data_IF_908814139417
#
_entry.id   IF_908814139417
#
_cell.length_a   1.000
_cell.length_b   1.000
_cell.length_c   1.000
_cell.angle_alpha   90.00
_cell.angle_beta   90.00
_cell.angle_gamma   90.00
#
_symmetry.space_group_name_H-M   'P 1'
#
loop_
_entity.id
_entity.type
_entity.pdbx_description
1 polymer ?
#
# COMPACT_ATOMS: atom_id res chain seq x y z
N UNK A 1 -9.22 -25.62 -6.64
CA UNK A 1 -7.65 -25.97 -6.09
C UNK A 1 -7.54 -27.51 -6.02
N UNK A 2 -5.59 -27.40 -5.90
CA UNK A 2 -5.38 -29.14 -5.70
C UNK A 2 -5.66 -29.76 -4.55
N UNK A 3 -6.30 -30.71 -4.79
CA UNK A 3 -6.52 -30.61 -3.08
C UNK A 3 -5.49 -31.43 -2.16
N UNK A 4 -4.41 -31.61 -3.57
CA UNK A 4 -3.45 -32.25 -2.59
C UNK A 4 -2.71 -31.69 -1.80
N UNK A 5 -2.26 -29.88 -2.68
CA UNK A 5 -1.63 -29.00 -2.02
C UNK A 5 -2.36 -28.43 -0.34
N UNK A 6 -3.60 -28.38 -0.32
CA UNK A 6 -4.53 -27.76 0.44
C UNK A 6 -4.09 -28.42 1.87
N UNK A 7 -3.74 -30.11 1.47
CA UNK A 7 -3.73 -30.65 2.92
C UNK A 7 -2.28 -30.16 4.02
N UNK A 8 -1.54 -29.79 2.92
CA UNK A 8 0.10 -29.08 3.57
C UNK A 8 0.24 -27.80 4.13
N UNK A 9 -0.11 -27.03 2.96
CA UNK A 9 -0.17 -25.51 3.42
C UNK A 9 -1.55 -24.88 3.37
N UNK A 10 -1.73 -23.64 4.41
CA UNK A 10 -3.04 -22.82 4.77
C UNK A 10 -3.03 -21.86 3.14
N UNK A 11 -4.43 -21.48 3.50
CA UNK A 11 -4.57 -20.86 2.25
C UNK A 11 -3.43 -19.28 2.19
N UNK A 12 -3.23 -19.12 3.03
CA UNK A 12 -2.44 -17.72 3.09
C UNK A 12 -0.83 -17.91 2.84
N UNK A 13 -0.01 -19.57 2.82
CA UNK A 13 1.12 -20.26 2.47
C UNK A 13 0.76 -20.33 0.91
N UNK A 14 -0.06 -20.81 0.17
CA UNK A 14 0.08 -20.91 -1.23
C UNK A 14 -0.34 -19.48 -1.58
N UNK A 15 -1.22 -18.49 -1.17
CA UNK A 15 -1.32 -17.36 -1.90
C UNK A 15 0.18 -16.68 -1.67
N UNK A 16 1.16 -16.58 -0.56
CA UNK A 16 2.69 -16.03 -0.37
C UNK A 16 3.27 -16.65 -1.25
N UNK A 17 3.07 -18.00 -1.42
CA UNK A 17 3.90 -18.06 -2.53
C UNK A 17 3.75 -18.25 -3.79
N UNK A 18 2.65 -17.98 -4.48
CA UNK A 18 1.69 -17.72 -5.71
C UNK A 18 2.67 -15.80 -6.20
N UNK A 19 2.20 -15.69 -4.42
CA UNK A 19 2.81 -13.83 -5.20
C UNK A 19 4.44 -13.41 -5.14
N UNK A 20 5.21 -14.79 -4.59
CA UNK A 20 6.51 -14.67 -4.56
C UNK A 20 6.99 -15.14 -5.81
N UNK A 21 5.96 -15.95 -6.46
CA UNK A 21 6.39 -16.79 -7.70
C UNK A 21 5.90 -15.52 -8.80
N UNK A 22 5.07 -14.90 -8.85
CA UNK A 22 4.46 -14.03 -9.83
C UNK A 22 5.40 -12.51 -9.74
N UNK A 23 6.27 -12.35 -8.43
CA UNK A 23 6.92 -10.98 -8.29
C UNK A 23 8.61 -11.58 -8.46
N UNK A 24 8.76 -12.08 -8.54
CA UNK A 24 10.36 -13.18 -8.88
C UNK A 24 10.52 -12.93 -10.38
N UNK A 25 9.88 -12.31 -11.47
CA UNK A 25 10.29 -12.26 -12.70
C UNK A 25 9.31 -10.57 -13.00
N UNK A 26 9.86 -9.91 -11.94
CA UNK A 26 9.03 -8.32 -12.44
C UNK A 26 9.44 -7.66 -14.06
N UNK A 27 8.22 -7.26 -14.46
CA UNK A 27 8.64 -6.65 -16.07
C UNK A 27 9.83 -5.55 -15.89
N UNK A 28 10.28 -5.41 -16.67
CA UNK A 28 11.44 -4.01 -17.00
C UNK A 28 10.58 -3.05 -17.23
N UNK A 29 9.41 -3.13 -17.92
CA UNK A 29 8.27 -2.27 -17.93
C UNK A 29 7.72 -1.40 -16.28
N UNK A 30 7.68 -2.38 -15.57
CA UNK A 30 6.80 -2.07 -14.02
C UNK A 30 8.36 -1.21 -13.32
N UNK A 31 9.30 -2.09 -13.27
CA UNK A 31 10.51 -1.67 -12.56
C UNK A 31 10.71 -0.23 -13.29
N UNK A 32 11.34 0.27 -14.75
CA UNK A 32 10.86 1.74 -15.24
C UNK A 32 9.89 2.32 -14.54
N UNK A 33 9.02 1.90 -14.47
CA UNK A 33 7.34 3.06 -13.99
C UNK A 33 8.03 2.79 -12.57
N UNK A 34 8.23 1.98 -12.00
CA UNK A 34 8.74 2.34 -10.19
C UNK A 34 9.70 3.60 -10.48
N UNK A 35 10.47 3.03 -10.90
CA UNK A 35 11.63 3.98 -11.04
C UNK A 35 10.89 5.79 -11.36
N UNK A 36 10.55 6.00 -12.11
CA UNK A 36 9.93 7.24 -12.47
C UNK A 36 9.17 7.79 -11.49
N UNK A 37 8.00 7.01 -11.24
CA UNK A 37 6.93 7.18 -9.40
C UNK A 37 8.01 7.67 -8.16
N UNK A 38 9.09 6.42 -8.07
CA UNK A 38 9.74 6.82 -6.51
C UNK A 38 10.35 8.27 -6.96
N UNK A 39 11.00 8.89 -8.13
CA UNK A 39 11.95 10.02 -8.24
C UNK A 39 11.14 11.07 -8.42
N UNK A 40 9.55 10.95 -8.63
CA UNK A 40 8.64 11.49 -8.79
C UNK A 40 8.24 12.41 -7.07
N UNK A 41 8.04 11.22 -6.22
CA UNK A 41 7.74 11.23 -5.16
C UNK A 41 8.79 11.58 -4.27
N UNK A 42 10.06 10.97 -4.14
CA UNK A 42 11.07 11.37 -3.41
C UNK A 42 11.98 12.63 -3.67
N UNK A 43 12.21 12.83 -5.10
CA UNK A 43 13.03 13.18 -5.69
C UNK A 43 14.42 12.25 -5.94
N UNK A 44 15.53 13.21 -6.37
CA UNK A 44 16.67 12.44 -7.05
C UNK A 44 17.99 11.51 -5.67
N UNK A 45 16.85 11.94 -4.25
CA UNK A 45 17.93 11.35 -3.03
C UNK A 45 17.16 10.07 -2.85
N UNK A 46 16.13 9.92 -3.45
CA UNK A 46 15.51 8.58 -3.08
C UNK A 46 14.62 8.72 -1.87
N UNK A 47 13.96 7.38 -1.15
CA UNK A 47 12.77 7.32 0.15
C UNK A 47 14.16 7.57 1.26
N UNK A 48 13.41 8.11 2.70
CA UNK A 48 14.19 8.28 3.76
C UNK A 48 14.21 6.75 4.64
N UNK A 49 15.00 6.82 4.90
CA UNK A 49 15.57 5.09 5.40
C UNK A 49 14.31 4.75 6.46
N UNK A 50 13.94 5.67 7.62
CA UNK A 50 12.53 5.55 8.46
C UNK A 50 10.91 5.20 7.54
N UNK A 51 10.84 5.63 6.69
CA UNK A 51 9.73 5.68 5.70
C UNK A 51 8.91 4.33 6.65
N UNK A 52 7.92 4.89 6.94
CA UNK A 52 6.47 4.08 6.72
C UNK A 52 5.14 4.17 5.99
N UNK A 53 4.78 2.75 5.37
CA UNK A 53 4.18 3.08 3.97
C UNK A 53 2.72 3.04 4.32
N UNK A 54 1.81 4.10 4.49
CA UNK A 54 0.63 4.17 4.43
C UNK A 54 -0.03 3.59 3.64
N UNK A 55 -1.18 2.70 3.71
CA UNK A 55 -2.11 2.48 2.83
C UNK A 55 -3.39 2.69 3.10
N UNK A 56 -4.62 4.24 2.48
CA UNK A 56 -5.89 4.38 2.99
C UNK A 56 -6.38 3.93 1.67
N UNK A 57 -7.44 2.40 1.92
CA UNK A 57 -8.55 2.18 1.31
C UNK A 57 -10.10 2.81 1.68
N UNK A 58 -9.98 4.40 0.76
CA UNK A 58 -11.39 5.07 1.38
C UNK A 58 -11.60 5.17 -0.66
N UNK A 59 -12.82 5.87 -0.47
CA UNK A 59 -13.41 5.86 -1.85
C UNK A 59 -14.79 5.08 -1.91
N UNK A 60 -14.85 4.37 -3.07
CA UNK A 60 -16.44 3.10 -3.19
C UNK A 60 -16.17 2.30 -2.41
N UNK A 61 -15.32 2.01 -1.59
CA UNK A 61 -15.29 0.94 -0.32
C UNK A 61 -16.18 1.69 1.02
N UNK A 62 -16.16 2.77 0.79
CA UNK A 62 -17.04 3.47 2.18
C UNK A 62 -18.75 2.80 1.90
N UNK A 63 -18.66 2.19 1.05
CA UNK A 63 -20.26 1.61 0.72
C UNK A 63 -20.65 0.31 1.14
N UNK A 64 -19.15 -0.58 1.59
CA UNK A 64 -19.14 -1.69 1.74
C UNK A 64 -18.76 -1.91 3.21
N UNK A 65 -18.15 -1.22 3.95
CA UNK A 65 -17.44 -1.12 5.14
C UNK A 65 -17.46 -0.16 5.76
N UNK A 66 -17.71 0.43 7.14
CA UNK A 66 -16.82 1.19 8.10
C UNK A 66 -15.70 1.69 8.11
N UNK A 67 -15.51 3.22 7.24
CA UNK A 67 -13.90 3.24 7.06
C UNK A 67 -13.04 3.31 8.50
N UNK A 68 -11.88 3.05 7.99
CA UNK A 68 -10.80 3.24 9.39
C UNK A 68 -10.78 5.07 9.39
N UNK A 69 -10.73 6.14 10.24
CA UNK A 69 -10.33 7.26 10.73
C UNK A 69 -8.94 7.31 10.26
N UNK A 70 -8.78 8.68 9.92
CA UNK A 70 -7.51 9.05 9.75
C UNK A 70 -6.38 8.70 11.13
N UNK A 71 -7.47 9.79 11.91
CA UNK A 71 -6.64 9.50 13.55
C UNK A 71 -6.34 7.89 14.18
N UNK A 72 -6.88 7.04 13.52
CA UNK A 72 -6.20 5.73 13.76
C UNK A 72 -4.83 5.21 12.76
N UNK A 73 -5.08 5.58 12.08
CA UNK A 73 -3.65 5.44 10.91
C UNK A 73 -2.69 6.19 11.30
N UNK A 74 -2.66 7.81 11.78
CA UNK A 74 -1.66 8.67 12.44
C UNK A 74 -1.46 7.89 13.64
N UNK A 75 -2.50 7.68 14.70
CA UNK A 75 -1.73 6.54 15.50
C UNK A 75 -1.28 5.29 15.49
N UNK A 76 -1.71 4.65 14.69
CA UNK A 76 -0.91 3.10 14.51
C UNK A 76 0.39 4.08 14.03
N UNK A 77 0.70 4.74 13.12
CA UNK A 77 2.41 5.35 12.83
C UNK A 77 2.62 5.66 13.51
N UNK A 78 2.72 6.72 14.46
CA UNK A 78 3.49 6.72 15.83
C UNK A 78 3.87 5.63 16.80
N UNK A 79 2.92 4.42 17.15
CA UNK A 79 3.12 3.46 17.08
C UNK A 79 4.31 2.91 16.81
N UNK A 80 4.65 2.78 15.48
CA UNK A 80 6.08 2.27 14.78
C UNK A 80 7.07 3.38 14.39
N UNK A 81 6.96 4.53 14.85
CA UNK A 81 8.31 5.26 15.29
C UNK A 81 8.68 5.27 16.45
N UNK A 82 10.27 4.89 16.62
CA UNK A 82 10.76 4.96 17.80
C UNK A 82 10.45 6.39 19.00
N UNK A 83 10.59 6.08 20.12
CA UNK A 83 10.35 6.54 21.19
C UNK A 83 11.22 8.31 21.26
N UNK A 84 12.62 7.81 20.43
CA UNK A 84 13.81 9.02 20.57
C UNK A 84 13.86 9.20 19.19
N UNK A 85 12.98 8.45 18.11
CA UNK A 85 12.64 9.53 17.07
C UNK A 85 11.84 10.95 17.53
N UNK A 86 12.29 11.65 17.71
CA UNK A 86 12.11 13.31 18.08
C UNK A 86 11.14 13.63 16.79
N UNK A 87 9.92 13.79 16.81
CA UNK A 87 8.54 14.39 15.84
C UNK A 87 8.90 14.17 14.44
N UNK A 88 9.59 13.82 13.82
CA UNK A 88 9.92 13.85 12.63
C UNK A 88 9.16 12.05 11.84
N UNK A 89 7.74 11.83 11.20
CA UNK A 89 7.54 11.04 10.55
C UNK A 89 7.49 11.46 9.29
N UNK A 90 7.95 10.07 8.56
CA UNK A 90 8.25 10.07 6.69
C UNK A 90 7.33 9.03 6.48
N UNK A 91 6.23 9.56 5.85
CA UNK A 91 5.07 8.84 5.39
C UNK A 91 5.12 8.79 4.09
N UNK A 92 4.92 7.23 3.54
CA UNK A 92 4.70 7.24 2.22
C UNK A 92 3.07 6.64 2.19
N UNK A 93 1.94 7.58 1.54
CA UNK A 93 0.55 7.82 1.51
C UNK A 93 0.18 6.79 0.60
N UNK A 94 -0.18 5.79 0.46
CA UNK A 94 -1.48 5.14 -0.94
C UNK A 94 -2.25 5.60 -0.42
N UNK A 95 -3.20 6.12 -1.84
CA UNK A 95 -4.64 5.77 -1.67
C UNK A 95 -4.60 6.43 -2.97
N UNK A 96 -6.06 6.03 -3.31
CA UNK A 96 -6.62 6.62 -4.95
C UNK A 96 -8.27 7.74 -4.10
N UNK A 97 -7.95 8.32 -3.01
CA UNK A 97 -9.08 8.82 -2.60
C UNK A 97 -8.52 10.50 -2.18
N UNK A 98 -8.56 11.54 -2.93
CA UNK A 98 -7.73 13.00 -2.30
C UNK A 98 -8.67 13.32 -1.08
N UNK A 99 -9.76 12.68 -0.25
CA UNK A 99 -9.89 13.39 0.69
C UNK A 99 -9.43 12.43 1.58
N UNK A 100 -9.33 11.00 1.44
CA UNK A 100 -8.07 10.36 3.00
C UNK A 100 -6.77 11.10 2.92
N UNK A 101 -6.03 11.75 1.63
CA UNK A 101 -4.86 12.63 1.87
C UNK A 101 -5.06 13.80 2.47
N UNK A 102 -6.42 14.41 2.57
CA UNK A 102 -6.53 15.76 2.94
C UNK A 102 -6.84 15.50 4.75
N UNK A 103 -7.49 14.11 5.04
CA UNK A 103 -7.86 13.74 6.28
C UNK A 103 -6.81 13.77 7.56
N UNK A 104 -5.93 12.71 6.42
CA UNK A 104 -4.37 12.02 7.01
C UNK A 104 -3.72 13.49 7.47
N UNK A 105 -2.93 14.30 6.18
CA UNK A 105 -2.94 15.71 6.55
C UNK A 105 -3.13 16.55 7.99
N UNK A 106 -4.51 16.72 7.82
CA UNK A 106 -4.96 17.73 8.64
C UNK A 106 -5.20 16.53 10.02
N UNK A 107 -4.78 15.08 10.52
CA UNK A 107 -4.70 14.67 11.84
C UNK A 107 -3.24 14.36 11.94
N UNK A 108 -1.98 14.65 11.07
CA UNK A 108 -1.16 14.24 10.97
C UNK A 108 -0.14 15.17 11.73
N UNK A 109 0.39 14.55 12.78
CA UNK A 109 1.68 15.86 13.37
C UNK A 109 2.14 16.84 12.03
N UNK A 110 2.44 18.20 11.86
CA UNK A 110 2.89 19.06 10.86
C UNK A 110 4.36 18.86 10.74
N UNK A 111 5.41 18.25 11.72
CA UNK A 111 6.89 17.74 11.41
C UNK A 111 6.75 16.33 10.62
N UNK A 112 5.44 15.76 10.14
CA UNK A 112 5.75 14.46 9.33
C UNK A 112 5.87 15.15 8.24
N UNK A 113 6.62 14.29 7.16
CA UNK A 113 7.13 14.41 5.84
C UNK A 113 5.78 13.01 4.98
N UNK A 114 5.00 13.98 4.57
CA UNK A 114 4.01 12.80 3.89
C UNK A 114 4.33 12.87 2.18
N UNK A 115 4.84 12.00 2.28
CA UNK A 115 4.59 11.44 0.48
C UNK A 115 3.32 10.98 0.03
N UNK A 116 2.95 11.29 -1.15
CA UNK A 116 1.67 11.08 -1.96
C UNK A 116 2.07 10.12 -2.45
N UNK A 117 1.21 9.37 -3.18
CA UNK A 117 1.67 8.23 -4.40
C UNK A 117 1.09 9.38 -5.64
N UNK A 118 2.65 8.94 -6.38
CA UNK A 118 1.98 9.98 -7.96
C UNK A 118 0.85 9.22 -8.45
N UNK A 119 0.56 7.75 -8.48
CA UNK A 119 -0.40 7.17 -8.88
C UNK A 119 -2.04 8.27 -8.34
N UNK A 120 -2.26 8.98 -7.43
CA UNK A 120 -3.36 9.43 -7.24
C UNK A 120 -3.45 10.61 -7.99
N UNK A 121 -2.12 11.03 -8.08
CA UNK A 121 -1.99 12.69 -8.78
C UNK A 121 -2.29 12.32 -10.32
N UNK A 122 -1.66 11.35 -10.97
CA UNK A 122 -1.74 10.84 -12.36
C UNK A 122 -3.09 10.71 -12.94
N UNK A 123 -3.92 9.50 -12.09
CA UNK A 123 -5.13 9.23 -12.08
C UNK A 123 -6.27 10.18 -11.32
N UNK A 124 -5.95 11.27 -10.93
CA UNK A 124 -7.15 11.86 -10.38
C UNK A 124 -8.33 12.68 -11.26
N UNK A 125 -7.78 13.23 -12.65
CA UNK A 125 -8.30 13.42 -13.46
C UNK A 125 -9.37 12.59 -14.57
N UNK A 126 -8.90 11.56 -14.10
CA UNK A 126 -9.63 10.24 -15.03
C UNK A 126 -10.81 9.46 -13.72
N UNK A 127 -10.24 9.85 -12.78
CA UNK A 127 -11.17 8.81 -11.40
C UNK A 127 -12.62 9.61 -11.58
N UNK A 128 -13.85 8.49 -11.44
CA UNK A 128 -15.07 8.63 -11.49
C UNK A 128 -15.30 8.17 -9.87
N UNK A 129 -15.45 9.14 -8.98
CA UNK A 129 -15.41 8.78 -7.75
C UNK A 129 -16.88 8.39 -7.34
N UNK A 130 -17.77 8.28 -8.39
CA UNK A 130 -19.28 8.03 -7.56
C UNK A 130 -19.75 6.65 -8.34
N UNK A 131 -18.19 6.25 -9.23
CA UNK A 131 -19.07 4.70 -9.62
C UNK A 131 -18.28 3.46 -9.35
N UNK A 132 -18.68 2.61 -9.16
CA UNK A 132 -18.65 1.43 -8.58
C UNK A 132 -17.48 0.83 -9.56
N UNK A 133 -16.47 0.11 -9.09
CA UNK A 133 -15.41 -0.55 -10.30
C UNK A 133 -14.76 0.79 -10.72
N UNK A 134 -14.72 1.90 -10.37
CA UNK A 134 -14.13 3.22 -11.44
C UNK A 134 -12.24 2.85 -11.72
N UNK A 135 -11.53 2.17 -11.41
CA UNK A 135 -10.32 1.55 -11.47
C UNK A 135 -10.18 0.64 -13.14
N UNK A 136 -11.15 -0.24 -12.68
CA UNK A 136 -11.22 -1.36 -14.12
C UNK A 136 -11.19 -0.46 -15.11
N UNK A 137 -12.44 0.58 -15.23
CA UNK A 137 -13.00 1.12 -16.35
C UNK A 137 -12.15 2.03 -16.73
N UNK A 138 -11.62 3.23 -15.98
CA UNK A 138 -10.46 3.52 -15.86
C UNK A 138 -9.15 3.02 -16.93
N UNK A 139 -8.40 1.78 -16.18
CA UNK A 139 -8.06 1.04 -16.80
C UNK A 139 -8.57 0.52 -18.41
N UNK A 140 -9.29 0.11 -18.64
CA UNK A 140 -10.09 0.25 -20.16
C UNK A 140 -9.99 1.16 -20.93
N UNK A 141 -10.17 2.22 -20.44
CA UNK A 141 -10.29 3.47 -21.08
C UNK A 141 -8.87 4.02 -21.53
N UNK A 142 -7.91 4.00 -20.17
CA UNK A 142 -6.68 4.55 -20.46
C UNK A 142 -5.74 2.74 -21.66
N UNK A 143 -6.04 2.48 -22.11
CA UNK A 143 -5.52 0.90 -22.38
C UNK A 143 -4.54 0.37 -21.09
N UNK A 144 -4.64 0.22 -20.40
CA UNK A 144 -3.84 -0.29 -18.87
C UNK A 144 -2.98 -0.07 -18.42
N UNK A 145 -2.67 1.84 -18.54
CA UNK A 145 -1.92 2.18 -17.97
C UNK A 145 -1.81 2.43 -16.60
N UNK A 146 -3.43 2.48 -15.28
CA UNK A 146 -3.37 2.62 -14.41
C UNK A 146 -3.16 1.15 -13.84
N UNK A 147 -3.30 0.26 -14.35
CA UNK A 147 -2.55 -1.47 -13.98
C UNK A 147 -1.29 -1.29 -13.60
N UNK A 148 -0.38 -0.84 -14.94
CA UNK A 148 0.77 -0.41 -14.99
C UNK A 148 1.38 0.19 -13.43
N UNK A 149 0.28 1.34 -13.42
CA UNK A 149 1.13 2.58 -12.33
C UNK A 149 0.92 1.74 -11.29
N UNK A 150 -0.24 1.21 -11.20
CA UNK A 150 -0.99 0.34 -9.60
C UNK A 150 0.28 -0.68 -9.50
N UNK A 151 0.93 -1.44 -10.45
CA UNK A 151 2.32 -2.41 -9.84
C UNK A 151 3.28 -1.40 -9.47
N UNK A 152 3.36 -0.29 -10.08
CA UNK A 152 4.53 0.63 -10.03
C UNK A 152 4.98 0.93 -8.42
N UNK A 153 3.57 1.50 -8.08
CA UNK A 153 2.94 2.11 -6.52
C UNK A 153 3.09 0.90 -5.55
N UNK A 154 3.11 -0.31 -6.03
CA UNK A 154 3.49 -1.24 -4.99
C UNK A 154 4.84 -1.32 -4.87
N UNK A 155 5.21 -1.13 -5.65
CA UNK A 155 7.00 -1.59 -5.38
C UNK A 155 7.96 -0.12 -4.69
N UNK A 156 7.20 1.47 -5.07
CA UNK A 156 7.53 2.22 -4.36
C UNK A 156 6.75 2.02 -2.73
N UNK A 157 6.10 1.35 -2.88
CA UNK A 157 5.23 0.75 -1.32
C UNK A 157 6.31 0.14 -0.62
N UNK A 158 7.39 -0.45 -1.42
CA UNK A 158 7.81 -1.69 -0.73
C UNK A 158 9.11 -0.91 -0.45
N UNK A 159 9.41 0.22 -0.58
CA UNK A 159 10.56 0.79 -0.44
C UNK A 159 10.69 1.44 1.28
N UNK A 160 9.22 1.16 2.04
CA UNK A 160 9.47 1.66 2.98
C UNK A 160 9.73 0.34 4.53
N UNK A 161 10.08 0.41 5.88
CA UNK A 161 10.21 -0.06 6.57
C UNK A 161 9.14 -0.81 7.35
N UNK A 162 8.82 0.02 7.74
CA UNK A 162 7.02 -0.18 8.57
C UNK A 162 5.75 -0.17 7.55
N UNK A 163 4.37 -0.69 7.85
CA UNK A 163 3.33 -0.89 7.34
C UNK A 163 2.55 -0.68 8.34
N UNK A 164 1.29 0.70 7.68
CA UNK A 164 -0.49 0.52 8.59
C UNK A 164 -0.63 0.44 7.20
N UNK A 165 -1.71 -1.02 7.57
CA UNK A 165 -2.05 -1.49 6.33
C UNK A 165 -3.72 -1.57 6.68
N UNK A 166 -4.59 -1.81 6.28
CA UNK A 166 -6.14 -2.58 6.60
C UNK A 166 -5.79 -3.89 5.59
N UNK A 167 -5.92 -4.82 6.18
CA UNK A 167 -6.36 -6.66 5.00
C UNK A 167 -7.33 -6.26 4.61
N UNK A 168 -8.52 -5.59 4.90
CA UNK A 168 -9.90 -5.60 4.12
C UNK A 168 -9.48 -5.45 2.66
N UNK A 169 -8.81 -4.54 2.21
CA UNK A 169 -8.35 -4.67 0.80
C UNK A 169 -7.42 -4.90 0.59
N UNK A 170 -7.83 -5.88 -0.94
CA UNK A 170 -7.30 -6.81 -1.38
C UNK A 170 -5.68 -6.08 -1.71
N UNK A 171 -5.26 -4.45 -2.07
CA UNK A 171 -4.45 -4.55 -2.31
C UNK A 171 -3.25 -4.20 -0.40
N UNK A 172 -4.21 -3.66 0.28
CA UNK A 172 -2.97 -4.19 1.39
C UNK A 172 -2.94 -5.60 1.43
N UNK A 173 -3.66 -6.74 1.30
CA UNK A 173 -3.19 -8.11 1.57
C UNK A 173 -1.68 -8.55 0.40
N UNK A 174 -1.92 -7.69 -0.83
CA UNK A 174 -0.31 -8.11 -1.44
C UNK A 174 0.18 -7.50 -0.78
N UNK A 175 0.52 -5.97 -0.84
CA UNK A 175 1.62 -5.36 0.30
C UNK A 175 1.81 -6.28 0.71
N UNK A 176 0.82 -6.84 2.46
CA UNK A 176 1.84 -7.71 3.34
C UNK A 176 1.97 -8.88 3.05
N UNK A 177 1.86 -9.54 2.19
CA UNK A 177 2.15 -11.10 1.15
C UNK A 177 3.48 -10.57 0.79
N UNK A 178 4.04 -9.57 -0.14
CA UNK A 178 5.14 -9.08 -0.51
C UNK A 178 6.11 -8.51 0.55
N UNK A 179 5.89 -7.73 1.57
CA UNK A 179 6.71 -7.59 2.98
C UNK A 179 7.35 -8.87 3.37
N UNK A 180 6.16 -9.84 3.57
CA UNK A 180 6.68 -11.27 4.30
C UNK A 180 7.61 -12.31 3.63
N UNK A 181 7.41 -12.50 2.34
CA UNK A 181 8.20 -13.05 1.51
C UNK A 181 9.59 -12.82 0.79
N UNK A 182 9.44 -11.24 0.71
CA UNK A 182 10.59 -10.83 -0.41
C UNK A 182 11.17 -9.66 0.57
N UNK A 183 10.44 -9.18 1.14
CA UNK A 183 11.58 -7.58 2.01
C UNK A 183 12.07 -8.36 3.22
N UNK A 184 11.51 -9.27 3.76
CA UNK A 184 11.78 -9.92 5.13
C UNK A 184 13.15 -10.87 4.47
N UNK A 185 13.00 -11.52 3.60
CA UNK A 185 14.23 -12.13 3.32
C UNK A 185 15.49 -11.76 2.49
N UNK A 186 14.65 -10.69 1.88
CA UNK A 186 15.95 -9.74 1.66
C UNK A 186 16.88 -8.85 2.64
N UNK A 187 15.86 -8.30 3.46
CA UNK A 187 16.14 -7.64 4.41
C UNK A 187 17.23 -8.18 5.93
N UNK A 188 16.82 -9.69 5.65
CA UNK A 188 17.37 -10.44 6.92
C UNK A 188 16.60 -10.11 8.18
N UNK A 189 15.27 -9.37 8.31
CA UNK A 189 14.84 -8.78 9.62
C UNK A 189 13.36 -8.75 9.08
N UNK A 190 12.45 -8.98 10.56
CA UNK A 190 10.92 -9.36 10.37
C UNK A 190 10.92 -7.55 9.77
N UNK A 191 9.29 -7.42 8.89
CA UNK A 191 9.21 -5.83 8.94
C UNK A 191 7.87 -5.96 9.93
N UNK A 192 7.45 -4.31 10.69
CA UNK A 192 6.52 -4.51 11.16
C UNK A 192 5.54 -3.92 10.86
N UNK A 193 4.46 -4.20 11.38
CA UNK A 193 2.77 -3.68 10.24
C UNK A 193 1.95 -3.80 11.41
N UNK A 194 1.31 -2.84 11.16
CA UNK A 194 -0.28 -2.77 12.08
C UNK A 194 -1.48 -2.90 11.38
N UNK A 195 -2.18 -4.04 11.26
CA UNK A 195 -3.29 -3.88 10.98
C UNK A 195 -4.48 -3.38 11.18
N UNK A 196 -4.90 -2.30 10.96
CA UNK A 196 -6.13 -1.09 11.20
C UNK A 196 -7.59 -2.22 11.55
N UNK A 197 -7.67 -2.94 10.57
CA UNK A 197 -9.21 -4.09 9.91
C UNK A 197 -8.34 -5.42 9.73
N UNK A 198 -7.76 -5.84 10.83
CA UNK A 198 -7.84 -7.62 10.80
C UNK A 198 -9.33 -8.38 10.82
N UNK A 199 -9.35 -9.36 9.74
CA UNK A 199 -10.40 -10.31 9.81
C UNK A 199 -10.09 -11.10 10.87
N UNK A 200 -10.89 -11.40 11.70
CA UNK A 200 -11.21 -11.69 13.60
C UNK A 200 -12.45 -13.22 13.08
N UNK A 201 -12.16 -14.28 13.30
CA UNK A 201 -13.32 -15.35 12.82
C UNK A 201 -14.10 -14.80 11.44
N UNK A 202 -13.72 -14.57 10.28
CA UNK A 202 -14.52 -14.71 9.42
C UNK A 202 -15.18 -13.58 9.53
N UNK A 203 -15.57 -12.43 10.27
CA UNK A 203 -16.43 -11.18 10.18
C UNK A 203 -15.54 -10.04 9.90
N UNK A 204 -15.86 -8.74 9.28
CA UNK A 204 -15.02 -7.55 9.32
C UNK A 204 -15.25 -6.65 10.47
#
# INVERSE_FOLDING_TARGET
GCPSIQKDYSPADIRAAATEFLFAGISPLVVQEARRQLLRVFGPQGPPENLVTVHIRWGDKGREMKLVSAAQYVNAVRKLLPANTTRTGNIFLATEDPAAVQAFRSAAPPEWNIFVDAYLEEFLPHRNANKYNGNPLMSAKLGGSPGLAGLASLLVAMEANDFVLTTASNWSRVINELRKTILAARLGRELRMIDLRRKVDGKW
#
